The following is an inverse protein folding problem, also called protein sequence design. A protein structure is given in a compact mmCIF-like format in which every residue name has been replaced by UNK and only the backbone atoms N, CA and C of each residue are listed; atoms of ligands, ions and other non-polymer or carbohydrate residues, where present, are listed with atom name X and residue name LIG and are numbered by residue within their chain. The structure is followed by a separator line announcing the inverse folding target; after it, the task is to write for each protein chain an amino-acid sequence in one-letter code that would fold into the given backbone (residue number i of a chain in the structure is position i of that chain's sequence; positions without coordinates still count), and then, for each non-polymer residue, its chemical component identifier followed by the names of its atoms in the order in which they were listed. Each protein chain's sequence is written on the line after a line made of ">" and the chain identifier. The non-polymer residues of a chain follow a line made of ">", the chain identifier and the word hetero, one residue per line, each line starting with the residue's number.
data_IF_065045341761
#
_entry.id   IF_065045341761
#
_cell.length_a   1.000
_cell.length_b   1.000
_cell.length_c   1.000
_cell.angle_alpha   90.00
_cell.angle_beta   90.00
_cell.angle_gamma   90.00
#
_symmetry.space_group_name_H-M   'P 1'
#
loop_
_entity.id
_entity.type
_entity.pdbx_description
1 polymer ?
#
# COMPACT_ATOMS: atom_id res chain seq x y z
N UNK A 1 -0.11 17.59 19.19
CA UNK A 1 -1.25 16.46 19.73
C UNK A 1 -2.10 16.02 18.78
N UNK A 2 -2.53 17.10 18.16
CA UNK A 2 -3.05 17.00 16.71
C UNK A 2 -2.56 16.09 15.67
N UNK A 3 -1.49 16.17 15.59
CA UNK A 3 -0.33 15.70 14.49
C UNK A 3 -0.50 13.92 14.76
N UNK A 4 -0.18 13.63 15.98
CA UNK A 4 -0.16 12.37 16.43
C UNK A 4 -1.34 11.59 16.27
N UNK A 5 -2.65 12.33 16.50
CA UNK A 5 -3.92 11.67 16.31
C UNK A 5 -4.24 11.09 14.53
N UNK A 6 -3.52 12.71 13.33
CA UNK A 6 -3.90 12.31 12.42
C UNK A 6 -2.71 11.64 11.70
N UNK A 7 -1.55 11.60 12.18
CA UNK A 7 -1.10 10.10 11.91
C UNK A 7 -1.73 8.49 12.24
N UNK A 8 -1.93 8.71 13.24
CA UNK A 8 -2.79 7.16 13.88
C UNK A 8 -3.72 6.79 13.04
N UNK A 9 -4.98 7.84 12.85
CA UNK A 9 -5.93 7.54 12.10
C UNK A 9 -5.30 7.73 10.35
N UNK A 10 -4.49 8.41 9.83
CA UNK A 10 -3.87 7.77 8.99
C UNK A 10 -3.52 6.42 8.20
N UNK A 11 -2.88 5.97 9.51
CA UNK A 11 -1.74 4.68 9.35
C UNK A 11 -3.25 3.37 9.53
N UNK A 12 -4.38 3.61 10.41
CA UNK A 12 -5.83 2.99 10.41
C UNK A 12 -6.30 2.62 8.94
N UNK A 13 -6.32 3.74 8.27
CA UNK A 13 -7.02 4.26 7.18
C UNK A 13 -6.25 3.25 6.50
N UNK A 14 -5.22 3.52 6.06
CA UNK A 14 -3.93 2.83 4.78
C UNK A 14 -3.84 1.27 5.27
N UNK A 15 -4.11 1.15 6.34
CA UNK A 15 -3.75 -0.66 6.91
C UNK A 15 -5.22 -1.01 6.20
N UNK A 16 -6.26 -0.84 6.42
CA UNK A 16 -7.66 -0.88 5.51
C UNK A 16 -7.98 -1.02 4.48
N UNK A 17 -7.25 0.43 3.93
CA UNK A 17 -7.30 0.11 2.49
C UNK A 17 -6.61 -0.81 1.42
N UNK A 18 -5.31 -1.37 2.02
CA UNK A 18 -4.47 -2.28 1.65
C UNK A 18 -4.81 -3.22 1.49
N UNK A 19 -5.71 -3.72 2.99
CA UNK A 19 -6.40 -5.27 2.71
C UNK A 19 -7.37 -5.22 1.89
N UNK A 20 -8.40 -3.92 2.10
CA UNK A 20 -9.53 -3.84 1.29
C UNK A 20 -9.18 -4.11 -0.56
N UNK A 21 -8.43 -3.39 -0.82
CA UNK A 21 -7.67 -3.44 -2.33
C UNK A 21 -7.28 -4.95 -2.63
N UNK A 22 -6.73 -5.61 -1.67
CA UNK A 22 -6.26 -6.95 -2.18
C UNK A 22 -7.58 -8.11 -2.49
N UNK A 23 -8.42 -7.87 -1.57
CA UNK A 23 -9.64 -8.99 -1.37
C UNK A 23 -10.53 -8.02 -2.44
N UNK A 24 -10.24 -7.27 -2.94
CA UNK A 24 -10.94 -6.56 -4.19
C UNK A 24 -10.92 -7.32 -5.68
N UNK A 25 -9.21 -7.03 -5.51
CA UNK A 25 -8.38 -7.74 -6.39
C UNK A 25 -8.37 -9.12 -6.57
N UNK A 26 -8.65 -10.06 -5.57
CA UNK A 26 -9.05 -11.58 -5.95
C UNK A 26 -10.35 -12.11 -6.24
N UNK A 27 -11.13 -10.80 -5.66
CA UNK A 27 -12.47 -11.51 -6.10
C UNK A 27 -12.71 -10.81 -7.73
N UNK A 28 -12.45 -9.78 -8.30
CA UNK A 28 -12.61 -9.93 -9.26
C UNK A 28 -12.15 -10.35 -10.27
N UNK A 29 -10.35 -11.00 -9.94
CA UNK A 29 -10.16 -12.27 -10.87
C UNK A 29 -10.23 -13.17 -10.73
N UNK A 30 -11.20 -13.97 -9.52
CA UNK A 30 -12.44 -14.78 -9.69
C UNK A 30 -13.11 -14.90 -10.64
N UNK A 31 -13.79 -13.86 -10.36
CA UNK A 31 -14.99 -13.28 -11.40
C UNK A 31 -15.10 -13.66 -12.96
N UNK A 32 -13.48 -12.93 -13.01
CA UNK A 32 -12.96 -12.81 -14.80
C UNK A 32 -11.92 -14.16 -15.12
N UNK A 33 -11.96 -15.19 -14.38
CA UNK A 33 -11.29 -16.73 -14.77
C UNK A 33 -10.32 -16.54 -14.41
N UNK A 34 -9.39 -15.14 -13.91
CA UNK A 34 -8.10 -15.14 -14.10
C UNK A 34 -7.16 -15.80 -13.08
N UNK A 35 -6.31 -16.64 -13.09
CA UNK A 35 -5.65 -17.46 -11.99
C UNK A 35 -5.46 -16.43 -10.99
N UNK A 36 -5.69 -16.67 -9.81
CA UNK A 36 -5.22 -15.42 -8.72
C UNK A 36 -3.93 -15.59 -8.30
N UNK A 37 -3.07 -16.51 -8.85
CA UNK A 37 -1.38 -16.23 -8.85
C UNK A 37 -1.09 -15.22 -9.58
N UNK A 38 -1.74 -15.26 -10.82
CA UNK A 38 -1.21 -13.81 -11.59
C UNK A 38 -1.77 -12.31 -11.08
N UNK A 39 -3.12 -12.40 -10.46
CA UNK A 39 -3.39 -11.16 -9.82
C UNK A 39 -2.25 -10.95 -8.20
N UNK A 40 -2.24 -11.99 -7.99
CA UNK A 40 -1.31 -12.01 -6.76
C UNK A 40 -0.18 -11.82 -6.92
N UNK A 41 0.43 -12.18 -7.56
CA UNK A 41 2.02 -11.40 -8.28
C UNK A 41 2.13 -10.00 -9.00
N UNK A 42 1.19 -9.50 -9.37
CA UNK A 42 1.13 -8.39 -9.91
C UNK A 42 0.35 -7.12 -9.06
N UNK A 43 -1.16 -7.27 -8.91
CA UNK A 43 -1.92 -6.17 -8.37
C UNK A 43 -2.18 -5.94 -6.85
N UNK A 44 -1.34 -7.18 -6.17
CA UNK A 44 -1.87 -7.69 -4.78
C UNK A 44 -0.22 -7.43 -4.29
N UNK A 45 0.95 -7.86 -5.30
CA UNK A 45 2.31 -7.73 -4.52
C UNK A 45 2.07 -5.66 -4.63
N UNK A 46 1.56 -5.00 -5.99
CA UNK A 46 1.72 -3.39 -5.43
C UNK A 46 0.92 -2.98 -4.82
N UNK A 47 -0.14 -3.42 -4.22
CA UNK A 47 -0.91 -3.02 -3.40
C UNK A 47 -0.80 -3.01 -2.41
N UNK A 48 0.37 -3.93 -1.95
CA UNK A 48 0.48 -4.29 -0.56
C UNK A 48 1.91 -3.27 -0.03
N UNK A 49 2.31 -2.69 -1.50
CA UNK A 49 3.59 -1.86 -1.25
C UNK A 49 3.23 -0.60 -1.47
N UNK A 50 1.99 -0.08 -2.14
CA UNK A 50 1.61 1.19 -2.24
C UNK A 50 1.95 2.37 -0.77
N UNK A 51 1.84 1.87 0.36
CA UNK A 51 1.76 2.60 1.29
C UNK A 51 3.52 3.02 1.13
N UNK A 52 4.58 1.72 1.85
CA UNK A 52 5.52 2.16 1.71
C UNK A 52 6.24 3.32 -0.22
N UNK A 53 5.69 2.76 -1.31
CA UNK A 53 6.06 3.50 -2.48
C UNK A 53 5.59 5.09 -2.34
N UNK A 54 4.42 5.23 -1.55
CA UNK A 54 4.27 6.66 -0.50
C UNK A 54 4.83 7.57 -0.45
N UNK A 55 5.72 6.55 1.17
CA UNK A 55 6.32 7.18 1.48
C UNK A 55 8.11 7.41 1.26
N UNK A 56 8.30 6.84 0.48
CA UNK A 56 10.06 6.44 -0.35
C UNK A 56 9.81 7.74 -1.43
N UNK A 57 8.40 7.96 -1.91
CA UNK A 57 8.46 9.22 -3.01
C UNK A 57 8.42 10.55 -1.99
N UNK A 58 7.65 10.43 -0.81
CA UNK A 58 7.62 12.21 -0.10
C UNK A 58 8.91 12.40 0.35
N UNK A 59 9.47 11.06 0.70
CA UNK A 59 10.62 11.02 1.50
C UNK A 59 11.92 11.70 0.75
N UNK A 60 11.92 11.17 -0.38
CA UNK A 60 12.71 11.73 -1.72
C UNK A 60 12.52 13.31 -1.77
N UNK A 61 11.56 13.31 -2.09
CA UNK A 61 10.96 14.59 -2.19
C UNK A 61 11.01 15.83 -1.35
N UNK A 62 10.99 14.99 0.10
CA UNK A 62 11.22 16.08 1.14
C UNK A 62 12.78 16.23 1.57
N UNK A 63 13.67 16.07 0.58
CA UNK A 63 15.86 15.60 0.80
C UNK A 63 16.05 15.02 1.95
N UNK A 64 14.72 13.82 2.27
CA UNK A 64 15.58 13.39 3.69
C UNK A 64 15.22 11.57 2.66
N UNK A 65 15.96 11.30 1.68
CA UNK A 65 16.29 9.90 1.15
C UNK A 65 16.67 8.69 1.72
N UNK A 66 17.13 9.30 2.89
CA UNK A 66 17.79 7.65 4.07
C UNK A 66 16.78 7.16 4.46
N UNK A 67 15.07 8.00 4.46
CA UNK A 67 14.05 7.24 4.95
C UNK A 67 13.41 6.44 3.85
N UNK A 68 13.67 6.89 2.80
CA UNK A 68 13.20 6.04 1.72
C UNK A 68 14.02 4.75 1.55
N UNK A 69 15.37 4.68 1.05
CA UNK A 69 16.09 3.35 1.44
C UNK A 69 15.77 3.00 2.62
N UNK A 70 15.35 2.93 4.16
CA UNK A 70 14.97 3.18 4.91
C UNK A 70 13.68 1.72 5.00
N UNK A 71 12.99 1.81 4.47
CA UNK A 71 11.38 1.69 4.01
C UNK A 71 11.12 0.94 2.93
N UNK A 72 12.08 0.60 2.42
CA UNK A 72 11.84 -0.15 1.33
C UNK A 72 13.24 -1.74 1.55
#
# INVERSE_FOLDING_TARGET
>A
MTDWLLSAIGLIILLLAGESLVKGAINLSLKLGIPALIISLTIVAFGTSAPELLIAINATLSGTSGIAIGNV
#
